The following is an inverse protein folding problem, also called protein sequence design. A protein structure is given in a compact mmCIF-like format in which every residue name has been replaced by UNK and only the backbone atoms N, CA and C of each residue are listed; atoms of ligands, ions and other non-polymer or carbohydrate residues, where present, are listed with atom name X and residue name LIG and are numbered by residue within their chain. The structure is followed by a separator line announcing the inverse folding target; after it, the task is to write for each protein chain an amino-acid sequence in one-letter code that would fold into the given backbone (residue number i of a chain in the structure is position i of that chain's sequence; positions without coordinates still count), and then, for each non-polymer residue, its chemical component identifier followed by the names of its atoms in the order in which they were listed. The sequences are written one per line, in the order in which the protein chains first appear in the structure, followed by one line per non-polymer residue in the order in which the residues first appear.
data_IF_074524857968
#
_entry.id   IF_074524857968
#
_cell.length_a   1.000
_cell.length_b   1.000
_cell.length_c   1.000
_cell.angle_alpha   90.00
_cell.angle_beta   90.00
_cell.angle_gamma   90.00
#
_symmetry.space_group_name_H-M   'P 1'
#
loop_
_entity.id
_entity.type
_entity.pdbx_description
1 polymer ?
#
# COMPACT_ATOMS: atom_id res chain seq x y z
N UNK A 1 -91.22 8.40 15.09
CA UNK A 1 -89.84 8.69 14.38
C UNK A 1 -88.50 8.99 14.60
N UNK A 2 -87.73 7.84 14.62
CA UNK A 2 -86.18 8.11 14.83
C UNK A 2 -85.73 8.53 13.50
N UNK A 3 -84.88 9.05 13.16
CA UNK A 3 -83.75 9.92 12.31
C UNK A 3 -82.90 8.98 12.20
N UNK A 4 -81.91 8.88 10.73
CA UNK A 4 -80.93 7.60 10.56
C UNK A 4 -80.17 7.88 10.81
N UNK A 5 -78.71 7.42 11.16
CA UNK A 5 -77.80 7.35 11.50
C UNK A 5 -76.85 7.71 10.53
N UNK A 6 -76.29 8.33 10.54
CA UNK A 6 -75.21 8.27 8.86
C UNK A 6 -73.73 7.99 9.43
N UNK A 7 -73.60 6.15 8.68
CA UNK A 7 -72.14 5.56 9.12
C UNK A 7 -71.11 6.60 8.24
N UNK A 8 -69.99 6.98 8.75
CA UNK A 8 -68.98 7.28 8.17
C UNK A 8 -67.74 6.66 8.12
N UNK A 9 -67.54 6.26 6.33
CA UNK A 9 -66.45 5.46 6.22
C UNK A 9 -64.84 6.52 6.33
N UNK A 10 -64.54 6.14 7.73
CA UNK A 10 -63.51 6.42 7.28
C UNK A 10 -62.16 5.04 6.89
N UNK A 11 -61.77 5.93 5.98
CA UNK A 11 -60.70 5.37 4.92
C UNK A 11 -59.58 5.97 5.37
N UNK A 12 -58.76 4.75 5.88
CA UNK A 12 -57.57 4.30 6.52
C UNK A 12 -56.19 4.45 5.50
N UNK A 13 -55.92 5.29 5.00
CA UNK A 13 -54.63 5.59 3.75
C UNK A 13 -53.51 4.87 4.68
N UNK A 14 -53.27 3.79 4.65
CA UNK A 14 -51.93 2.81 4.42
C UNK A 14 -50.53 3.39 4.16
N UNK A 15 -50.13 4.04 3.79
CA UNK A 15 -48.66 5.39 3.50
C UNK A 15 -47.68 4.20 3.94
N UNK A 16 -47.37 3.08 3.06
CA UNK A 16 -46.46 2.44 3.50
C UNK A 16 -45.15 3.00 3.17
N UNK A 17 -44.62 3.77 3.99
CA UNK A 17 -43.17 3.99 3.59
C UNK A 17 -42.00 2.89 3.25
N UNK A 18 -41.69 2.87 2.03
CA UNK A 18 -40.43 2.49 1.91
C UNK A 18 -39.32 2.68 2.01
N UNK A 19 -38.83 2.13 3.28
CA UNK A 19 -37.70 3.08 3.93
C UNK A 19 -36.96 2.08 3.03
N UNK A 20 -36.16 2.90 1.65
CA UNK A 20 -35.04 2.48 1.02
C UNK A 20 -34.03 2.69 2.05
N UNK A 21 -33.48 1.15 3.07
CA UNK A 21 -32.04 0.78 3.36
C UNK A 21 -31.29 0.62 2.06
N UNK A 22 -30.65 1.67 2.43
CA UNK A 22 -29.43 2.12 1.84
C UNK A 22 -27.86 1.39 2.37
N UNK A 23 -28.14 0.45 2.51
CA UNK A 23 -27.40 -0.53 3.00
C UNK A 23 -25.79 0.22 2.81
N UNK A 24 -25.19 0.86 3.50
CA UNK A 24 -23.95 1.41 3.50
C UNK A 24 -22.94 0.58 2.56
N UNK A 25 -22.50 -0.43 1.35
CA UNK A 25 -22.02 -1.33 1.36
C UNK A 25 -20.61 -0.89 1.51
N UNK A 26 -20.51 -1.50 2.87
CA UNK A 26 -18.55 -1.20 3.66
C UNK A 26 -17.85 -1.59 2.86
N UNK A 27 -16.95 -0.37 2.12
CA UNK A 27 -16.04 -0.71 1.17
C UNK A 27 -15.09 -1.85 1.70
N UNK A 28 -15.12 -2.85 0.62
CA UNK A 28 -14.27 -4.07 1.15
C UNK A 28 -12.84 -3.22 0.59
N UNK A 29 -11.72 -3.46 2.02
CA UNK A 29 -10.76 -2.84 2.25
C UNK A 29 -9.44 -4.34 1.18
N UNK A 30 -8.86 -3.83 0.11
CA UNK A 30 -7.89 -5.37 -0.05
C UNK A 30 -6.58 -4.70 0.76
N UNK A 31 -6.17 -5.80 1.31
CA UNK A 31 -4.92 -5.83 2.08
C UNK A 31 -3.32 -5.24 1.06
N UNK A 32 -2.66 -4.63 1.85
CA UNK A 32 -1.78 -3.93 0.83
C UNK A 32 -0.34 -5.57 1.05
N UNK A 33 0.04 -5.83 0.21
CA UNK A 33 0.68 -7.12 -0.11
C UNK A 33 2.08 -7.09 0.04
N UNK A 34 2.65 -6.48 -0.81
CA UNK A 34 4.17 -6.07 -1.40
C UNK A 34 4.53 -4.71 -2.37
N UNK A 35 5.72 -4.60 -2.11
CA UNK A 35 6.64 -4.02 -2.90
C UNK A 35 7.55 -4.02 -3.60
N UNK A 36 7.95 -3.68 -4.67
CA UNK A 36 8.86 -4.36 -5.99
C UNK A 36 9.87 -3.57 -6.26
N UNK A 37 10.90 -3.94 -6.09
CA UNK A 37 12.32 -2.94 -6.12
C UNK A 37 13.03 -3.28 -7.31
N UNK A 38 13.82 -2.88 -8.52
CA UNK A 38 14.50 -3.27 -9.34
C UNK A 38 15.72 -3.12 -9.25
N UNK A 39 16.50 -3.60 -8.04
CA UNK A 39 17.69 -4.44 -7.68
C UNK A 39 18.00 -5.78 -7.57
N UNK A 40 19.54 -5.86 -7.53
CA UNK A 40 19.79 -7.63 -7.48
C UNK A 40 19.81 -8.18 -6.56
N UNK A 41 18.58 -9.08 -6.61
CA UNK A 41 18.41 -10.10 -5.73
C UNK A 41 19.03 -10.49 -4.56
N UNK A 42 19.96 -11.06 -4.95
CA UNK A 42 20.68 -11.83 -3.81
C UNK A 42 21.74 -10.61 -2.91
N UNK A 43 22.49 -9.42 -3.70
CA UNK A 43 22.77 -8.36 -2.76
C UNK A 43 22.31 -7.43 -2.39
N UNK A 44 20.95 -7.20 -2.31
CA UNK A 44 19.88 -6.18 -2.05
C UNK A 44 18.88 -7.13 -0.59
N UNK A 45 18.80 -8.43 -1.00
CA UNK A 45 18.02 -9.26 -0.10
C UNK A 45 19.13 -9.11 1.23
N UNK A 46 20.45 -9.08 1.18
CA UNK A 46 21.50 -8.65 2.46
C UNK A 46 21.69 -8.04 3.12
N UNK A 47 22.04 -6.46 1.79
CA UNK A 47 22.06 -5.53 2.42
C UNK A 47 20.21 -4.81 3.44
N UNK A 48 19.45 -5.22 3.03
CA UNK A 48 17.98 -4.30 3.48
C UNK A 48 18.25 -5.31 4.44
N UNK A 49 17.96 -6.66 4.71
CA UNK A 49 18.03 -7.48 6.07
C UNK A 49 19.25 -6.73 7.31
N UNK A 50 20.10 -6.43 6.88
CA UNK A 50 21.62 -6.28 7.65
C UNK A 50 21.45 -4.56 8.02
N UNK A 51 20.78 -3.70 7.34
CA UNK A 51 21.08 -2.21 7.41
C UNK A 51 19.51 -2.11 7.59
N UNK A 52 18.30 -2.75 7.46
CA UNK A 52 16.85 -2.00 7.40
C UNK A 52 16.27 -2.88 8.50
N UNK A 53 16.55 -2.75 10.03
CA UNK A 53 15.74 -3.09 10.85
C UNK A 53 14.09 -3.68 10.50
N UNK A 54 14.29 -4.95 10.81
CA UNK A 54 12.70 -5.68 10.89
C UNK A 54 12.44 -6.52 9.86
N UNK A 55 13.37 -6.27 9.08
CA UNK A 55 13.07 -7.21 7.79
C UNK A 55 13.26 -8.69 8.31
N UNK A 56 13.36 -9.84 7.75
CA UNK A 56 13.14 -10.87 8.15
C UNK A 56 13.27 -11.93 6.45
N UNK A 57 14.78 -12.41 6.20
CA UNK A 57 14.56 -13.41 5.03
C UNK A 57 14.11 -15.09 5.45
N UNK A 58 13.55 -15.23 4.03
CA UNK A 58 12.84 -16.77 3.60
C UNK A 58 14.13 -17.05 2.84
N UNK A 59 14.45 -18.33 3.41
CA UNK A 59 15.91 -19.25 3.35
C UNK A 59 15.55 -19.67 1.88
N UNK A 60 13.82 -19.75 1.70
CA UNK A 60 13.07 -20.52 0.07
C UNK A 60 13.16 -19.38 -1.16
N UNK A 61 13.64 -18.36 -0.17
CA UNK A 61 12.68 -17.33 -1.21
C UNK A 61 13.79 -16.13 -1.21
N UNK A 62 15.01 -16.06 -1.57
CA UNK A 62 16.28 -15.10 -1.40
C UNK A 62 15.84 -14.17 -2.20
N UNK A 63 14.93 -13.90 -3.06
CA UNK A 63 14.84 -12.16 -3.94
C UNK A 63 13.73 -11.49 -2.86
N UNK A 64 13.47 -12.07 -1.73
CA UNK A 64 12.53 -11.08 -0.80
C UNK A 64 13.02 -10.98 0.79
N UNK A 65 12.48 -10.29 1.11
CA UNK A 65 12.68 -9.55 3.02
C UNK A 65 10.88 -9.60 3.19
N UNK A 66 10.90 -10.35 4.28
CA UNK A 66 9.38 -9.64 5.23
C UNK A 66 9.48 -8.81 5.91
N UNK A 67 8.86 -7.85 5.88
CA UNK A 67 8.12 -6.97 7.10
C UNK A 67 7.06 -6.90 7.19
N UNK A 68 7.26 -8.08 8.36
CA UNK A 68 5.61 -8.07 8.72
C UNK A 68 4.84 -9.06 7.70
N UNK A 69 3.79 -8.88 7.73
CA UNK A 69 3.12 -9.80 6.94
C UNK A 69 3.51 -9.17 4.82
N UNK A 70 4.06 -7.79 5.20
CA UNK A 70 4.45 -7.08 3.13
C UNK A 70 5.72 -7.90 2.96
N UNK A 71 5.90 -8.39 1.93
CA UNK A 71 6.98 -8.73 0.97
C UNK A 71 7.83 -7.59 -0.03
N UNK A 72 8.97 -6.87 0.84
CA UNK A 72 9.49 -6.67 -0.55
C UNK A 72 10.41 -7.36 -1.36
N UNK A 73 10.37 -7.18 -2.42
CA UNK A 73 10.63 -7.88 -3.69
C UNK A 73 12.02 -7.61 -4.46
N UNK A 74 12.73 -8.23 -4.83
CA UNK A 74 13.29 -7.42 -6.20
C UNK A 74 13.83 -8.14 -7.34
N UNK A 75 13.73 -7.49 -8.09
CA UNK A 75 13.46 -8.10 -8.98
C UNK A 75 14.27 -8.51 -9.70
N UNK A 76 15.28 -8.27 -9.59
CA UNK A 76 16.17 -8.56 -10.26
C UNK A 76 17.29 -8.26 -10.95
N UNK A 77 16.26 -7.00 -11.57
CA UNK A 77 16.83 -5.88 -12.99
C UNK A 77 17.61 -4.86 -12.58
N UNK A 78 18.79 -4.16 -13.27
CA UNK A 78 18.42 -2.80 -13.51
C UNK A 78 17.56 -1.92 -13.61
N UNK A 79 17.51 -0.88 -12.81
CA UNK A 79 16.63 0.45 -12.48
C UNK A 79 17.24 1.19 -13.64
N UNK A 80 16.02 2.00 -14.31
CA UNK A 80 16.00 2.84 -15.19
C UNK A 80 16.72 3.78 -14.83
N UNK A 81 16.99 4.55 -13.34
CA UNK A 81 16.67 5.33 -12.36
C UNK A 81 16.19 5.23 -11.02
N UNK A 82 17.05 5.87 -10.13
CA UNK A 82 16.29 5.88 -8.88
C UNK A 82 15.44 6.41 -8.59
N UNK A 83 14.41 6.14 -7.29
CA UNK A 83 13.26 7.19 -6.98
C UNK A 83 13.25 8.17 -6.30
N UNK A 84 13.74 9.02 -6.90
CA UNK A 84 14.13 10.41 -6.34
C UNK A 84 13.35 11.09 -7.87
N UNK A 85 12.37 11.79 -7.43
CA UNK A 85 11.21 11.92 -8.19
C UNK A 85 10.02 11.27 -9.36
N UNK A 86 10.29 9.92 -8.78
CA UNK A 86 9.30 8.77 -9.38
C UNK A 86 7.88 9.74 -8.05
N UNK A 87 6.84 9.01 -8.85
CA UNK A 87 5.80 8.65 -8.33
C UNK A 87 5.76 7.96 -7.02
N UNK A 88 6.45 7.17 -6.64
CA UNK A 88 6.45 6.07 -5.59
C UNK A 88 8.22 6.42 -5.36
N UNK A 89 8.30 7.76 -4.54
CA UNK A 89 9.47 8.32 -4.24
C UNK A 89 10.28 7.93 -3.21
N UNK A 90 9.55 7.16 -1.89
CA UNK A 90 10.54 6.56 -0.98
C UNK A 90 9.38 5.75 0.04
N UNK A 91 10.32 4.73 0.56
CA UNK A 91 9.97 3.91 1.41
C UNK A 91 10.51 4.16 3.08
N UNK A 92 9.12 4.45 3.92
CA UNK A 92 9.43 4.60 5.18
C UNK A 92 9.62 3.53 5.95
N UNK A 93 10.76 3.70 6.91
CA UNK A 93 10.40 2.19 8.03
C UNK A 93 11.03 3.00 8.91
N UNK A 94 10.32 2.35 10.17
CA UNK A 94 10.10 2.94 11.67
C UNK A 94 11.58 2.15 12.61
N UNK A 95 12.25 2.89 13.33
CA UNK A 95 13.25 2.23 14.00
C UNK A 95 13.08 2.54 15.57
N UNK A 96 13.52 1.34 16.18
CA UNK A 96 13.91 1.93 17.58
C UNK A 96 14.48 2.86 18.37
N UNK A 97 15.84 3.00 17.80
CA UNK A 97 16.94 4.07 17.69
C UNK A 97 17.23 4.74 16.33
N UNK A 98 16.94 5.31 15.84
CA UNK A 98 16.90 6.21 14.99
C UNK A 98 18.75 6.77 14.94
N UNK A 99 19.42 7.14 15.83
CA UNK A 99 20.97 7.89 16.13
C UNK A 99 21.52 6.62 16.06
N UNK A 100 21.32 5.22 16.65
CA UNK A 100 22.32 4.57 16.75
C UNK A 100 21.96 3.45 15.16
N UNK A 101 21.16 3.60 14.41
CA UNK A 101 21.04 3.12 13.13
C UNK A 101 21.63 3.86 12.25
N UNK A 102 21.54 4.83 12.09
CA UNK A 102 22.62 6.15 11.30
C UNK A 102 23.81 6.04 11.73
N UNK A 103 24.60 5.86 12.94
CA UNK A 103 25.87 5.00 13.22
C UNK A 103 26.63 4.08 12.25
N UNK A 104 25.25 3.04 12.11
CA UNK A 104 25.64 1.65 11.45
C UNK A 104 25.62 1.86 10.17
N UNK A 105 24.61 2.99 9.43
CA UNK A 105 24.51 3.34 7.91
C UNK A 105 25.81 4.24 7.39
N UNK A 106 26.55 4.79 8.31
CA UNK A 106 27.65 6.15 8.32
C UNK A 106 28.64 5.27 7.93
N UNK A 107 29.08 3.58 8.97
CA UNK A 107 29.75 2.73 8.62
C UNK A 107 30.33 2.31 7.51
N UNK A 108 28.99 1.79 6.77
CA UNK A 108 29.03 1.43 5.55
C UNK A 108 28.91 2.50 4.28
N UNK A 109 29.11 3.50 4.85
CA UNK A 109 29.25 4.81 3.50
C UNK A 109 28.03 5.05 3.40
N UNK A 110 26.51 4.57 3.53
CA UNK A 110 25.67 4.63 2.98
C UNK A 110 25.03 6.05 2.64
N UNK A 111 24.72 6.32 1.33
CA UNK A 111 24.38 8.01 0.72
C UNK A 111 23.17 8.85 1.88
N UNK A 112 23.57 9.52 2.98
CA UNK A 112 22.58 10.07 3.45
C UNK A 112 21.95 11.40 2.65
N UNK A 113 20.91 11.63 2.28
CA UNK A 113 20.29 12.70 1.18
C UNK A 113 19.74 13.62 2.46
N UNK A 114 19.29 13.48 3.44
CA UNK A 114 18.62 14.24 4.74
C UNK A 114 19.44 13.54 5.81
N UNK A 115 20.43 14.44 7.00
CA UNK A 115 20.32 13.90 7.89
C UNK A 115 19.63 14.05 9.10
N UNK A 116 19.53 13.12 10.33
CA UNK A 116 18.56 13.24 11.30
C UNK A 116 18.47 14.75 11.65
N UNK A 117 16.84 14.77 11.67
CA UNK A 117 16.07 15.92 12.09
C UNK A 117 14.82 15.39 13.07
N UNK A 118 14.36 16.58 13.68
CA UNK A 118 13.08 16.31 13.96
C UNK A 118 11.95 16.88 12.95
N UNK A 119 10.77 16.00 12.84
CA UNK A 119 9.56 16.31 11.71
C UNK A 119 8.35 15.99 12.25
N UNK A 120 7.31 17.12 12.28
CA UNK A 120 6.16 17.06 13.07
C UNK A 120 5.65 15.92 12.35
N UNK A 121 4.89 14.78 13.53
CA UNK A 121 3.72 13.46 12.72
C UNK A 121 4.97 12.71 12.40
N UNK A 122 6.52 12.86 12.39
CA UNK A 122 7.13 11.64 11.96
C UNK A 122 8.08 11.46 13.34
N UNK A 123 8.30 12.46 13.92
CA UNK A 123 8.94 12.46 15.01
C UNK A 123 10.39 12.57 14.84
N UNK A 124 12.01 12.09 15.17
CA UNK A 124 13.15 12.12 14.49
C UNK A 124 13.07 11.15 13.30
N UNK A 125 13.57 11.96 12.31
CA UNK A 125 13.53 11.26 10.79
C UNK A 125 14.97 12.08 9.89
N UNK A 126 15.28 10.17 9.04
CA UNK A 126 16.49 10.81 8.52
C UNK A 126 16.30 10.21 6.76
N UNK A 127 16.87 10.61 5.69
CA UNK A 127 16.26 10.19 4.73
C UNK A 127 17.51 9.22 3.89
N UNK A 128 17.70 8.50 3.56
CA UNK A 128 19.26 7.57 2.75
C UNK A 128 18.62 7.13 1.61
N UNK A 129 19.60 6.82 1.28
CA UNK A 129 19.55 6.38 -0.42
C UNK A 129 20.73 4.67 -0.31
N UNK A 130 19.72 3.56 -0.81
CA UNK A 130 20.13 2.52 -1.11
C UNK A 130 21.45 2.56 -1.98
N UNK A 131 21.74 1.11 -2.50
CA UNK A 131 23.16 1.46 -3.07
C UNK A 131 23.07 1.41 -4.62
N UNK A 132 21.53 1.22 -4.89
CA UNK A 132 20.67 0.72 -6.25
C UNK A 132 19.84 2.09 -6.63
N UNK A 133 19.38 3.12 -5.68
CA UNK A 133 18.94 4.56 -5.61
C UNK A 133 17.77 4.26 -5.51
N UNK A 134 16.91 3.27 -4.29
CA UNK A 134 15.89 3.22 -4.05
C UNK A 134 16.08 4.29 -2.21
N UNK A 135 15.34 5.83 -2.49
CA UNK A 135 15.15 6.30 -1.34
C UNK A 135 14.43 5.74 -0.28
N UNK A 136 14.93 5.53 1.13
CA UNK A 136 14.14 4.90 2.50
C UNK A 136 14.28 6.15 3.40
N UNK A 137 13.33 6.24 3.97
CA UNK A 137 12.61 7.57 5.07
C UNK A 137 13.07 6.49 6.30
N UNK A 138 14.26 7.08 6.99
CA UNK A 138 14.08 6.31 8.50
C UNK A 138 13.15 7.49 9.63
N UNK A 139 12.18 6.88 10.02
CA UNK A 139 11.60 7.50 11.26
C UNK A 139 11.64 6.49 12.67
N UNK A 140 11.79 7.48 14.00
CA UNK A 140 12.05 6.93 15.31
C UNK A 140 10.28 7.08 15.48
N UNK A 141 9.45 5.77 15.59
CA UNK A 141 7.89 5.96 16.00
C UNK A 141 8.02 4.21 16.24
N UNK A 142 7.99 4.63 18.02
CA UNK A 142 8.26 3.24 18.45
C UNK A 142 6.24 2.13 18.09
N UNK A 143 5.66 3.06 18.38
CA UNK A 143 4.45 2.42 18.12
C UNK A 143 3.94 1.81 16.77
N UNK A 144 4.90 1.71 15.58
CA UNK A 144 4.54 1.23 14.67
C UNK A 144 5.97 0.64 13.74
N UNK A 145 6.71 -0.11 14.61
CA UNK A 145 7.99 -0.63 14.28
C UNK A 145 8.35 -1.38 12.44
N UNK A 146 9.11 -1.34 11.97
CA UNK A 146 9.35 -2.22 10.14
C UNK A 146 8.85 -0.84 9.68
N UNK A 147 8.20 -1.50 7.95
CA UNK A 147 7.84 -0.82 7.22
C UNK A 147 6.68 -0.29 7.50
N UNK A 148 6.71 1.53 7.74
CA UNK A 148 5.85 2.14 8.29
C UNK A 148 5.18 3.07 7.10
N UNK A 149 5.44 3.37 6.09
CA UNK A 149 4.79 4.15 4.72
C UNK A 149 5.83 3.66 3.64
N UNK A 150 4.38 4.29 2.55
CA UNK A 150 5.02 4.35 1.19
C UNK A 150 4.43 5.96 1.34
N UNK A 151 5.72 6.78 0.41
CA UNK A 151 5.74 8.19 -0.21
C UNK A 151 5.21 8.10 -1.61
N UNK A 152 4.13 8.45 -1.66
CA UNK A 152 3.79 9.15 -2.73
C UNK A 152 4.49 10.23 -3.16
N UNK A 153 4.13 10.86 -4.67
CA UNK A 153 4.57 12.27 -4.97
C UNK A 153 3.65 12.49 -5.85
N UNK A 154 2.67 13.38 -6.33
CA UNK A 154 1.32 13.92 -6.66
C UNK A 154 1.21 15.35 -7.00
N UNK A 155 0.67 15.46 -8.20
CA UNK A 155 0.60 17.04 -8.55
C UNK A 155 -0.78 17.24 -7.79
N UNK A 156 -1.49 16.05 -7.01
CA UNK A 156 -2.89 16.40 -6.68
C UNK A 156 -3.19 15.22 -5.49
N UNK A 157 -2.56 15.32 -4.41
CA UNK A 157 -2.30 14.29 -3.77
C UNK A 157 -3.96 13.86 -2.94
N UNK A 158 -4.84 14.89 -2.85
CA UNK A 158 -6.00 14.75 -2.77
C UNK A 158 -6.97 13.65 -3.58
N UNK A 159 -6.58 13.82 -4.92
CA UNK A 159 -7.06 12.98 -6.14
C UNK A 159 -7.04 11.66 -6.02
N UNK A 160 -5.65 11.78 -5.58
CA UNK A 160 -4.77 10.43 -5.79
C UNK A 160 -5.04 9.90 -4.31
N UNK A 161 -5.25 10.06 -3.30
CA UNK A 161 -5.96 9.50 -2.09
C UNK A 161 -7.23 9.33 -2.08
N UNK A 162 -8.46 9.44 -2.91
CA UNK A 162 -9.87 10.01 -3.42
C UNK A 162 -9.29 8.08 -4.20
N UNK A 163 -8.79 8.44 -5.39
CA UNK A 163 -8.85 7.43 -6.12
C UNK A 163 -8.38 5.83 -5.46
N UNK A 164 -7.71 5.82 -4.73
CA UNK A 164 -6.63 4.80 -3.84
C UNK A 164 -8.11 4.32 -2.99
N UNK A 165 -9.09 5.36 -2.29
CA UNK A 165 -9.92 4.66 -1.07
C UNK A 165 -11.26 3.83 -2.48
N UNK A 166 -11.21 4.96 -3.21
CA UNK A 166 -12.51 4.25 -4.21
C UNK A 166 -11.59 2.78 -4.55
N UNK A 167 -11.12 2.56 -5.06
CA UNK A 167 -10.05 1.49 -6.22
C UNK A 167 -10.12 0.61 -4.52
N UNK A 168 -9.30 0.19 -3.65
CA UNK A 168 -8.84 -0.51 -2.81
C UNK A 168 -9.38 -0.89 -1.16
N UNK A 169 -10.28 0.50 -1.09
CA UNK A 169 -11.03 0.66 0.39
C UNK A 169 -9.53 1.44 0.96
N UNK A 170 -9.49 0.84 2.25
CA UNK A 170 -9.12 1.70 2.88
C UNK A 170 -9.26 3.07 4.47
N UNK A 171 -8.74 3.40 4.68
CA UNK A 171 -9.10 5.08 6.07
C UNK A 171 -8.13 5.98 5.30
N UNK A 172 -8.59 6.94 4.90
CA UNK A 172 -8.72 8.21 4.96
C UNK A 172 -8.43 8.74 6.31
N UNK A 173 -6.91 8.97 6.61
CA UNK A 173 -6.72 9.30 7.84
C UNK A 173 -5.76 10.55 7.97
N UNK A 174 -5.32 10.98 9.29
CA UNK A 174 -3.82 11.68 9.77
C UNK A 174 -3.33 11.05 10.61
N UNK A 175 -2.11 10.28 9.79
CA UNK A 175 -1.13 9.56 10.50
C UNK A 175 -0.65 10.73 11.68
N UNK A 176 -0.35 9.96 12.94
CA UNK A 176 -0.48 11.21 14.35
C UNK A 176 -1.22 12.60 14.11
N UNK A 177 -2.53 12.50 13.52
CA UNK A 177 -3.13 13.55 13.64
C UNK A 177 -2.34 14.74 12.84
N UNK A 178 -1.42 14.75 12.15
CA UNK A 178 -0.95 15.68 11.16
C UNK A 178 -0.91 15.56 9.22
N UNK A 179 -0.33 13.83 9.36
CA UNK A 179 0.40 14.01 8.13
C UNK A 179 -1.24 13.50 7.12
N UNK A 180 -1.83 13.58 6.33
CA UNK A 180 -2.53 12.99 5.45
C UNK A 180 -1.95 11.94 5.08
N UNK A 181 -2.93 10.62 4.99
CA UNK A 181 -2.32 9.19 4.98
C UNK A 181 -3.65 8.68 4.26
N UNK A 182 -3.66 7.33 3.70
CA UNK A 182 -4.31 6.27 3.24
C UNK A 182 -3.44 5.43 4.35
N UNK A 183 -4.81 5.21 5.27
CA UNK A 183 -4.02 3.73 6.05
C UNK A 183 -4.94 2.15 6.16
N UNK A 184 -3.69 1.36 5.52
CA UNK A 184 -4.48 -0.22 5.14
C UNK A 184 -4.50 -1.10 6.57
N UNK A 185 -5.49 -1.23 7.27
CA UNK A 185 -5.08 -1.69 8.62
C UNK A 185 -6.36 -2.87 9.17
N UNK A 186 -6.27 -3.30 10.20
CA UNK A 186 -7.47 -3.80 10.17
C UNK A 186 -7.69 -5.32 9.85
N UNK A 187 -6.99 -5.56 8.90
CA UNK A 187 -7.12 -7.18 8.12
C UNK A 187 -6.59 -8.02 8.66
N UNK A 188 -7.28 -9.04 9.41
CA UNK A 188 -6.49 -10.44 10.36
C UNK A 188 -5.07 -10.83 9.69
N UNK A 189 -3.75 -11.10 10.56
CA UNK A 189 -2.65 -11.30 9.84
C UNK A 189 -2.01 -10.50 8.75
N UNK A 190 -2.84 -9.30 8.61
CA UNK A 190 -1.62 -8.25 7.55
C UNK A 190 -1.21 -7.01 8.45
N UNK A 191 -0.21 -6.52 7.64
CA UNK A 191 0.54 -5.08 8.36
C UNK A 191 -0.14 -3.94 7.61
N UNK A 192 -0.30 -3.28 9.18
CA UNK A 192 -0.76 -1.85 8.72
C UNK A 192 0.33 -1.24 8.31
N UNK A 193 0.17 -0.40 7.05
CA UNK A 193 0.76 0.41 6.24
C UNK A 193 0.08 1.73 5.67
N UNK A 194 0.97 2.51 5.96
CA UNK A 194 0.22 3.91 5.07
C UNK A 194 0.74 4.42 4.44
N UNK A 195 -0.09 4.80 2.83
CA UNK A 195 0.07 5.61 2.02
C UNK A 195 -0.07 6.89 2.15
N UNK A 196 1.00 7.67 1.86
CA UNK A 196 1.72 9.11 2.07
C UNK A 196 1.96 9.90 0.89
N UNK A 197 1.22 11.10 0.34
CA UNK A 197 1.66 11.69 -0.62
C UNK A 197 2.18 13.52 -0.42
N UNK A 198 3.30 13.71 -1.13
CA UNK A 198 3.57 15.01 -0.84
C UNK A 198 3.23 15.35 -2.31
N UNK A 199 2.77 16.96 -2.50
CA UNK A 199 2.41 17.97 -3.64
C UNK A 199 3.77 17.71 -4.20
N UNK A 200 3.60 17.78 -5.72
CA UNK A 200 4.82 17.74 -6.82
C UNK A 200 4.51 16.82 -8.21
N UNK A 201 5.35 18.13 -8.80
CA UNK A 201 5.44 16.43 -9.97
C UNK A 201 5.85 15.44 -9.95
N UNK A 202 5.82 14.62 -10.52
CA UNK A 202 6.19 12.97 -10.83
C UNK A 202 6.74 12.75 -12.03
N UNK A 203 7.01 11.24 -12.81
CA UNK A 203 7.52 10.73 -13.52
C UNK A 203 6.76 8.90 -13.02
N UNK A 204 6.56 8.26 -13.86
CA UNK A 204 5.94 7.17 -13.43
C UNK A 204 7.22 5.98 -12.72
N UNK A 205 6.28 5.09 -12.00
CA UNK A 205 7.02 4.32 -11.68
C UNK A 205 8.23 3.04 -12.18
N UNK A 206 7.28 2.49 -13.38
CA UNK A 206 7.69 1.29 -14.28
C UNK A 206 9.16 1.68 -14.40
N UNK A 207 9.85 0.39 -13.99
CA UNK A 207 11.38 0.60 -14.34
C UNK A 207 12.42 1.40 -13.30
N UNK A 208 11.58 2.32 -12.43
CA UNK A 208 12.67 2.93 -11.81
C UNK A 208 12.73 1.68 -10.49
N UNK A 209 13.81 2.20 -9.10
CA UNK A 209 14.29 1.87 -8.33
C UNK A 209 12.91 1.16 -7.07
N UNK A 210 12.10 1.97 -7.07
CA UNK A 210 10.39 1.29 -6.66
C UNK A 210 9.51 1.20 -7.87
N UNK A 211 9.57 -0.09 -8.38
CA UNK A 211 8.79 -0.11 -9.63
C UNK A 211 7.23 0.15 -9.62
N UNK A 212 6.91 -0.71 -8.28
CA UNK A 212 5.44 -0.73 -8.09
C UNK A 212 5.17 -1.60 -7.15
N UNK A 213 3.96 -1.19 -6.20
CA UNK A 213 3.30 -1.67 -5.41
C UNK A 213 2.23 -2.56 -5.25
N UNK A 214 1.84 -3.27 -4.76
CA UNK A 214 0.73 -3.94 -4.59
C UNK A 214 0.00 -4.76 -3.59
N UNK A 215 -1.60 -4.96 -3.73
CA UNK A 215 -2.48 -5.43 -3.17
C UNK A 215 -2.91 -6.97 -3.26
N UNK A 216 -2.66 -7.26 -2.58
CA UNK A 216 -4.00 -8.98 -2.72
C UNK A 216 -5.39 -8.93 -2.47
N UNK A 217 -5.82 -9.73 -3.53
CA UNK A 217 -7.16 -10.23 -4.05
C UNK A 217 -7.47 -10.94 -2.71
N UNK A 218 -9.01 -10.66 -2.37
CA UNK A 218 -9.50 -11.29 -1.03
C UNK A 218 -9.98 -12.83 -1.23
N UNK A 219 -10.50 -12.42 -2.80
CA UNK A 219 -11.13 -13.87 -3.22
C UNK A 219 -10.63 -14.27 -4.35
N UNK A 220 -10.99 -14.45 -5.48
CA UNK A 220 -10.25 -14.53 -6.80
C UNK A 220 -9.41 -13.40 -7.18
N UNK A 221 -8.63 -14.19 -8.10
CA UNK A 221 -8.26 -12.38 -9.18
C UNK A 221 -8.88 -12.04 -10.42
N UNK A 222 -10.05 -12.88 -11.21
CA UNK A 222 -11.08 -13.19 -11.70
C UNK A 222 -12.17 -12.08 -11.20
N UNK A 223 -12.77 -11.81 -9.74
CA UNK A 223 -13.74 -11.16 -9.28
C UNK A 223 -12.56 -9.79 -8.43
N UNK A 224 -11.66 -9.86 -8.48
CA UNK A 224 -11.03 -8.38 -7.96
C UNK A 224 -10.52 -7.81 -9.24
N UNK A 225 -10.50 -8.60 -10.90
CA UNK A 225 -10.17 -7.82 -12.17
C UNK A 225 -11.86 -7.17 -12.71
N UNK A 226 -12.87 -8.05 -12.36
CA UNK A 226 -14.22 -7.93 -12.74
C UNK A 226 -14.91 -6.41 -12.08
N UNK A 227 -14.08 -6.51 -10.66
CA UNK A 227 -14.40 -5.17 -9.43
C UNK A 227 -13.96 -3.67 -10.27
N UNK A 228 -13.10 -4.27 -10.10
CA UNK A 228 -11.89 -3.02 -10.93
C UNK A 228 -12.12 -2.75 -12.42
N UNK A 229 -12.56 -3.27 -13.16
CA UNK A 229 -13.12 -2.57 -14.21
C UNK A 229 -14.39 -2.28 -14.15
N UNK A 230 -15.48 -2.70 -13.14
CA UNK A 230 -16.76 -1.76 -12.87
C UNK A 230 -16.41 -0.56 -12.48
N UNK A 231 -15.79 -0.16 -11.74
CA UNK A 231 -14.65 1.05 -11.64
C UNK A 231 -14.03 1.99 -12.71
N UNK A 232 -13.96 1.43 -14.08
CA UNK A 232 -13.69 1.96 -14.38
C UNK A 232 -11.92 2.24 -14.57
N UNK A 233 -11.15 1.09 -13.39
CA UNK A 233 -9.69 1.06 -13.80
C UNK A 233 -9.11 0.44 -14.59
N UNK A 234 -8.32 1.38 -15.16
CA UNK A 234 -7.45 0.99 -16.44
C UNK A 234 -6.42 -0.11 -15.67
N UNK A 235 -6.55 -1.31 -16.54
CA UNK A 235 -5.76 -2.52 -16.59
C UNK A 235 -4.63 -2.01 -17.52
N UNK A 236 -3.42 -2.35 -16.83
CA UNK A 236 -2.09 -2.33 -18.00
C UNK A 236 -1.61 -3.70 -18.47
N UNK A 237 -2.04 -4.88 -17.96
CA UNK A 237 -2.18 -6.27 -18.39
C UNK A 237 -3.49 -6.84 -17.95
N UNK A 238 -3.40 -8.37 -18.70
CA UNK A 238 -4.78 -9.40 -18.38
C UNK A 238 -3.77 -10.33 -16.91
N UNK A 239 -4.84 -11.04 -16.40
CA UNK A 239 -4.23 -11.93 -15.43
C UNK A 239 -3.11 -12.93 -16.05
N UNK A 240 -2.43 -13.00 -15.40
CA UNK A 240 -1.77 -14.69 -15.54
C UNK A 240 -1.21 -15.09 -14.34
N UNK A 241 -0.91 -16.29 -14.65
CA UNK A 241 -0.09 -17.06 -13.73
C UNK A 241 1.23 -17.11 -13.83
N UNK A 242 1.72 -17.30 -12.47
CA UNK A 242 3.18 -17.16 -12.07
C UNK A 242 3.36 -18.61 -11.57
N UNK A 243 4.36 -19.42 -11.92
CA UNK A 243 4.51 -20.76 -11.20
C UNK A 243 5.83 -20.70 -10.48
N UNK A 244 5.25 -21.16 -9.10
CA UNK A 244 6.59 -20.50 -8.16
C UNK A 244 7.30 -22.20 -7.99
N UNK A 245 8.56 -21.94 -8.23
CA UNK A 245 9.21 -23.33 -8.33
C UNK A 245 9.29 -24.67 -7.09
N UNK A 246 8.91 -23.79 -5.65
CA UNK A 246 8.45 -24.98 -5.04
C UNK A 246 6.98 -23.97 -3.93
N UNK A 247 6.13 -24.06 -4.68
CA UNK A 247 4.84 -23.43 -4.09
C UNK A 247 3.86 -23.55 -5.13
N UNK A 248 2.81 -23.01 -4.60
CA UNK A 248 1.58 -22.41 -5.01
C UNK A 248 1.81 -21.82 -6.71
N UNK A 249 0.85 -21.97 -7.67
CA UNK A 249 0.60 -20.77 -8.81
C UNK A 249 -0.05 -19.52 -8.07
N UNK A 250 0.41 -18.38 -8.44
CA UNK A 250 -0.21 -17.43 -8.07
C UNK A 250 -0.36 -16.60 -9.24
N UNK A 251 -1.26 -15.80 -9.12
CA UNK A 251 -1.90 -14.87 -10.56
C UNK A 251 -1.92 -13.74 -10.00
N UNK A 252 -1.73 -12.54 -11.16
CA UNK A 252 -1.37 -11.39 -10.75
C UNK A 252 -1.84 -10.86 -12.05
N UNK A 253 -2.03 -9.38 -12.39
CA UNK A 253 -2.25 -7.72 -13.32
C UNK A 253 -1.74 -6.86 -12.64
N UNK A 254 -1.51 -6.10 -13.76
CA UNK A 254 -1.39 -4.69 -13.12
C UNK A 254 -2.25 -3.56 -13.86
N UNK A 255 -2.43 -2.58 -12.64
CA UNK A 255 -3.27 -1.69 -13.29
C UNK A 255 -2.58 -0.25 -12.95
N UNK A 256 -2.96 0.44 -13.73
CA UNK A 256 -2.21 2.16 -14.05
C UNK A 256 -2.77 2.73 -12.47
N UNK A 257 -2.13 2.94 -11.59
CA UNK A 257 -2.67 3.81 -10.36
C UNK A 257 -2.50 5.55 -10.94
N UNK A 258 -2.92 6.43 -10.07
CA UNK A 258 -2.54 8.07 -10.21
C UNK A 258 -1.19 8.22 -10.62
N UNK A 259 -1.35 9.35 -11.50
CA UNK A 259 0.16 10.02 -11.91
C UNK A 259 1.67 8.99 -12.57
N UNK A 260 0.94 7.63 -13.11
CA UNK A 260 1.86 6.99 -13.47
C UNK A 260 2.58 5.56 -12.34
N UNK A 261 1.66 5.53 -11.12
CA UNK A 261 1.67 4.59 -10.07
C UNK A 261 1.62 3.55 -10.84
N UNK A 262 2.20 2.45 -10.87
CA UNK A 262 1.95 0.88 -11.82
C UNK A 262 1.72 0.28 -10.21
N UNK A 263 1.33 -0.45 -10.33
CA UNK A 263 0.16 -1.33 -9.24
C UNK A 263 0.29 -2.81 -9.88
N UNK A 264 0.32 -3.82 -8.69
CA UNK A 264 0.02 -5.05 -8.74
C UNK A 264 -1.12 -5.19 -8.38
N UNK A 265 -1.92 -6.53 -8.71
CA UNK A 265 -3.16 -6.95 -7.84
C UNK A 265 -2.93 -8.62 -7.88
N UNK A 266 -2.93 -8.80 -6.98
CA UNK A 266 -2.36 -10.58 -6.75
C UNK A 266 -3.14 -11.66 -6.02
N UNK A 267 -3.21 -12.80 -6.27
CA UNK A 267 -3.72 -13.71 -5.97
C UNK A 267 -3.01 -14.69 -5.31
N UNK A 268 -2.56 -14.98 -3.79
CA UNK A 268 -1.65 -16.05 -3.67
C UNK A 268 -2.98 -17.65 -2.74
N UNK A 269 -3.28 -18.27 -3.88
CA UNK A 269 -3.59 -19.23 -2.97
C UNK A 269 -3.88 -19.70 -2.38
N UNK A 270 -4.15 -20.58 -1.15
CA UNK A 270 -3.15 -21.42 -0.30
C UNK A 270 -1.93 -20.88 0.77
N UNK A 271 -1.51 -19.59 0.81
CA UNK A 271 -0.78 -18.97 1.03
C UNK A 271 -1.35 -17.79 2.03
N UNK A 272 -0.72 -18.02 3.66
CA UNK A 272 -1.28 -17.06 4.86
C UNK A 272 -0.58 -15.77 4.42
N UNK A 273 -0.80 -14.25 5.44
CA UNK A 273 -0.68 -13.26 5.60
C UNK A 273 0.80 -13.56 5.78
N UNK A 274 1.93 -12.83 5.29
CA UNK A 274 3.28 -13.21 5.83
C UNK A 274 4.15 -14.48 5.23
N UNK A 275 3.50 -14.99 4.35
CA UNK A 275 3.73 -16.52 3.81
C UNK A 275 4.67 -16.22 2.66
#
# INVERSE_FOLDING_TARGET
MRPPVLAACIAAAMTTAAAAMIAAQTKTTLPFDHIHLNEPAAEASQWWEKNIPGGRRIAEAPNRIMYGAVRLMFLGSRSSGGSDGSVIEHLGFSVADLDATMRALAAIETKVIEPVKDAPGLYKTALIESPWGTRVQLVQDRELLGLHHVQLRSPDPDRAFAWLLDTFGGERTKMHGQIDAMKYAGIPGFTTVYIVSAKGASVPSQGRAIDHIGWRSIDTIAGTKAMLEAKKVQLTSQPSPLNLPNGPSINFFYVAGPDGTRIELVERPGLKPGE
#
